data_IF_262843415177
#
_entry.id   IF_262843415177
#
_cell.length_a   1.000
_cell.length_b   1.000
_cell.length_c   1.000
_cell.angle_alpha   90.00
_cell.angle_beta   90.00
_cell.angle_gamma   90.00
#
_symmetry.space_group_name_H-M   'P 1'
#
loop_
_entity.id
_entity.type
_entity.pdbx_description
1 polymer ?
#
# COMPACT_ATOMS: atom_id res chain seq x y z
N UNK A 1 -14.57 22.31 19.01
CA UNK A 1 -14.14 21.30 18.87
C UNK A 1 -14.11 20.30 17.21
N UNK A 2 -12.23 20.70 17.34
CA UNK A 2 -12.29 20.02 15.84
C UNK A 2 -12.08 18.24 16.64
N UNK A 3 -13.01 17.53 15.40
CA UNK A 3 -13.33 16.40 15.15
C UNK A 3 -12.32 15.45 14.77
N UNK A 4 -12.07 14.67 16.43
CA UNK A 4 -10.80 13.63 15.68
C UNK A 4 -10.88 12.90 14.20
N UNK A 5 -10.19 12.93 13.65
CA UNK A 5 -10.05 12.11 12.35
C UNK A 5 -10.13 10.73 13.05
N UNK A 6 -10.95 10.05 12.45
CA UNK A 6 -10.85 8.67 11.65
C UNK A 6 -9.20 7.82 11.88
N UNK A 7 -8.87 6.94 12.50
CA UNK A 7 -7.27 6.51 12.18
C UNK A 7 -7.28 5.13 11.19
N UNK A 8 -6.49 5.55 9.84
CA UNK A 8 -6.69 4.37 9.10
C UNK A 8 -5.40 3.53 9.04
N UNK A 9 -4.73 2.31 8.74
CA UNK A 9 -3.67 2.00 8.82
C UNK A 9 -3.96 1.21 7.00
N UNK A 10 -3.14 2.12 6.27
CA UNK A 10 -2.82 1.94 4.57
C UNK A 10 -1.36 0.84 4.44
N UNK A 11 -1.74 -0.40 4.02
CA UNK A 11 -0.98 -0.76 3.42
C UNK A 11 -0.41 -0.76 1.81
N UNK A 12 0.56 0.16 1.42
CA UNK A 12 0.66 1.12 0.35
C UNK A 12 1.97 0.82 -0.07
N UNK A 13 2.48 -0.70 -0.82
CA UNK A 13 3.34 -1.32 -1.29
C UNK A 13 4.28 -0.42 -2.38
N UNK A 14 3.30 0.12 -3.48
CA UNK A 14 3.67 0.93 -4.52
C UNK A 14 3.23 2.53 -4.32
N UNK A 15 3.91 3.21 -3.45
CA UNK A 15 3.61 4.32 -3.17
C UNK A 15 4.47 5.85 -3.25
N UNK A 16 4.99 6.35 -4.30
CA UNK A 16 5.59 7.19 -4.89
C UNK A 16 5.76 8.62 -5.09
N UNK A 17 5.88 9.91 -4.68
CA UNK A 17 5.67 10.95 -5.99
C UNK A 17 5.99 10.88 -7.11
N UNK A 18 5.48 11.67 -7.93
CA UNK A 18 5.85 11.57 -9.63
C UNK A 18 6.06 10.66 -10.24
N UNK A 19 5.57 9.39 -9.71
CA UNK A 19 5.45 8.45 -10.62
C UNK A 19 3.77 8.10 -11.37
N UNK A 20 3.66 7.07 -12.40
CA UNK A 20 2.43 7.25 -13.02
C UNK A 20 2.22 5.50 -12.53
N UNK A 21 1.07 5.22 -13.35
CA UNK A 21 0.58 4.02 -13.09
C UNK A 21 0.50 3.48 -11.33
N UNK A 22 0.16 2.38 -11.52
CA UNK A 22 0.07 1.73 -9.82
C UNK A 22 0.54 2.64 -8.37
N UNK A 23 1.60 3.04 -9.04
CA UNK A 23 2.62 3.75 -7.73
C UNK A 23 1.99 5.38 -7.65
N UNK A 24 1.55 6.03 -8.78
CA UNK A 24 1.39 7.24 -8.62
C UNK A 24 -0.59 7.13 -7.98
N UNK A 25 -0.87 5.85 -8.89
CA UNK A 25 -2.20 5.94 -7.58
C UNK A 25 -2.46 5.98 -6.71
N UNK A 26 -1.20 4.83 -5.71
CA UNK A 26 -1.42 4.60 -4.30
C UNK A 26 -0.74 5.89 -3.78
N UNK A 27 0.00 6.65 -4.25
CA UNK A 27 0.56 8.10 -3.85
C UNK A 27 -0.87 9.11 -3.97
N UNK A 28 -1.21 9.19 -4.65
CA UNK A 28 -2.66 9.88 -4.99
C UNK A 28 -3.68 9.90 -4.17
N UNK A 29 -3.79 8.47 -4.05
CA UNK A 29 -4.88 8.11 -3.20
C UNK A 29 -4.36 8.59 -1.30
N UNK A 30 -3.06 8.10 -0.89
CA UNK A 30 -2.77 8.48 0.35
C UNK A 30 -2.48 9.74 0.83
N UNK A 31 -2.52 10.80 -0.39
CA UNK A 31 -2.37 12.29 -0.37
C UNK A 31 -3.95 12.19 -0.08
N UNK A 32 -4.96 11.63 -0.71
CA UNK A 32 -6.32 12.17 -1.05
C UNK A 32 -7.30 11.68 0.72
N UNK A 33 -6.45 11.11 0.73
CA UNK A 33 -7.04 9.98 2.18
C UNK A 33 -6.50 10.82 3.77
N UNK A 34 -5.58 11.51 3.37
CA UNK A 34 -5.06 12.55 4.50
C UNK A 34 -5.46 13.26 4.80
N UNK A 35 -6.61 14.19 3.61
CA UNK A 35 -7.39 15.25 4.64
C UNK A 35 -8.45 15.27 5.17
N UNK A 36 -9.03 13.74 5.42
CA UNK A 36 -10.09 13.25 5.87
C UNK A 36 -9.77 12.46 7.15
N UNK A 37 -8.58 11.72 6.73
CA UNK A 37 -8.62 10.08 8.07
C UNK A 37 -7.12 10.98 8.45
N UNK A 38 -7.00 10.49 9.84
CA UNK A 38 -5.28 9.88 10.15
C UNK A 38 -4.59 8.97 9.95
N UNK A 39 -3.46 8.80 9.37
CA UNK A 39 -3.14 7.94 8.18
C UNK A 39 -1.35 7.19 8.95
N UNK A 40 -1.68 6.18 9.24
CA UNK A 40 -0.47 4.99 9.00
C UNK A 40 0.12 4.64 7.56
N UNK A 41 0.66 4.89 6.72
CA UNK A 41 1.23 4.53 5.43
C UNK A 41 2.36 3.58 5.65
N UNK A 42 2.14 2.14 5.40
CA UNK A 42 3.57 1.27 5.17
C UNK A 42 3.76 1.12 3.84
N UNK A 43 4.78 1.50 3.21
CA UNK A 43 5.34 1.44 2.11
C UNK A 43 6.87 0.80 1.90
N UNK A 44 7.69 0.79 0.82
CA UNK A 44 8.77 0.27 0.94
C UNK A 44 9.94 0.94 1.04
N UNK A 45 10.77 0.62 1.70
CA UNK A 45 12.13 1.50 2.31
C UNK A 45 12.99 2.16 1.38
N UNK A 46 12.95 1.73 -0.26
CA UNK A 46 13.36 1.90 -1.39
C UNK A 46 12.29 3.51 -1.88
N UNK A 47 11.26 3.83 -1.24
CA UNK A 47 10.38 5.01 -1.47
C UNK A 47 10.83 6.00 -0.46
N UNK A 48 11.67 5.95 0.54
CA UNK A 48 11.43 7.33 1.56
C UNK A 48 12.72 8.27 1.02
N UNK A 49 13.56 8.18 0.11
CA UNK A 49 14.41 9.11 -0.46
C UNK A 49 13.33 9.93 -1.36
N UNK A 50 12.38 9.14 -1.62
CA UNK A 50 11.45 10.58 -2.26
C UNK A 50 10.41 10.85 -1.71
N UNK A 51 9.70 10.04 -0.77
CA UNK A 51 8.81 10.58 -0.27
C UNK A 51 9.00 11.93 0.79
N UNK A 52 9.95 11.74 1.36
CA UNK A 52 10.62 12.58 2.60
C UNK A 52 11.09 13.72 2.75
N UNK A 53 11.77 14.01 1.46
CA UNK A 53 11.99 15.60 0.46
C UNK A 53 10.89 16.25 0.17
N UNK A 54 9.60 15.70 -0.62
CA UNK A 54 8.65 15.67 -1.01
C UNK A 54 7.68 16.29 0.21
N UNK A 55 7.65 15.40 1.28
CA UNK A 55 6.44 15.82 2.66
C UNK A 55 7.24 17.12 2.79
N UNK A 56 8.71 17.12 3.01
CA UNK A 56 9.19 18.36 3.75
C UNK A 56 9.13 19.81 2.83
N UNK A 57 8.61 19.72 1.36
CA UNK A 57 8.19 20.26 0.67
C UNK A 57 6.76 20.79 0.62
N UNK A 58 6.15 19.83 1.12
CA UNK A 58 4.68 20.36 1.65
C UNK A 58 4.08 19.71 2.68
N UNK A 59 4.25 20.81 4.10
CA UNK A 59 3.95 20.63 5.49
C UNK A 59 2.52 20.43 5.56
N UNK A 60 1.56 20.45 4.63
CA UNK A 60 0.03 20.16 5.14
C UNK A 60 0.02 18.66 4.86
N UNK A 61 0.62 17.71 4.57
CA UNK A 61 0.92 16.53 4.87
C UNK A 61 1.84 15.51 6.06
N UNK A 62 2.39 16.69 6.38
CA UNK A 62 3.17 16.28 7.52
C UNK A 62 2.38 15.16 9.00
N UNK A 63 0.64 15.42 8.48
CA UNK A 63 0.42 14.44 9.60
C UNK A 63 0.34 12.90 9.26
N UNK A 64 1.01 12.53 8.12
CA UNK A 64 0.81 11.30 7.26
C UNK A 64 1.92 10.68 7.90
N UNK A 65 1.58 9.34 8.84
CA UNK A 65 2.77 8.91 9.40
C UNK A 65 3.28 7.54 8.77
N UNK A 66 4.25 7.98 7.82
CA UNK A 66 5.17 6.90 7.12
C UNK A 66 5.91 6.12 7.38
N UNK A 67 6.01 4.98 7.93
CA UNK A 67 6.49 3.29 8.07
C UNK A 67 6.97 2.98 6.94
N UNK A 68 8.65 2.46 6.93
CA UNK A 68 9.21 2.20 6.32
C UNK A 68 9.86 0.48 6.22
N UNK A 69 9.50 -0.51 5.14
CA UNK A 69 9.97 -1.76 5.00
C UNK A 69 10.34 -2.10 4.07
N UNK A 70 11.39 -2.99 3.87
CA UNK A 70 12.37 -3.61 3.02
C UNK A 70 13.05 -4.85 3.38
N UNK A 71 13.88 -5.24 2.61
CA UNK A 71 14.34 -6.68 3.39
C UNK A 71 15.63 -5.89 2.98
N UNK A 72 16.96 -6.45 3.35
CA UNK A 72 18.57 -6.27 3.31
C UNK A 72 18.75 -6.44 1.70
N UNK A 73 19.38 -5.72 1.47
CA UNK A 73 20.21 -5.65 -0.02
C UNK A 73 20.87 -6.76 -0.41
N UNK A 74 21.55 -7.24 0.57
CA UNK A 74 21.74 -8.99 0.60
C UNK A 74 20.98 -9.91 0.06
N UNK A 75 19.79 -10.45 0.65
CA UNK A 75 18.63 -10.65 0.70
C UNK A 75 17.87 -10.90 -0.68
N UNK A 76 18.14 -9.52 -1.36
CA UNK A 76 16.83 -9.07 -2.69
C UNK A 76 18.34 -9.37 -3.63
N UNK A 77 19.28 -10.30 -3.71
CA UNK A 77 19.71 -10.50 -4.93
C UNK A 77 19.08 -10.64 -6.09
N UNK A 78 18.21 -11.69 -5.69
CA UNK A 78 17.56 -12.53 -6.86
C UNK A 78 16.57 -11.25 -7.68
N UNK A 79 16.50 -10.47 -6.93
CA UNK A 79 14.91 -9.31 -7.38
C UNK A 79 15.70 -8.51 -8.62
N UNK A 80 15.82 -8.66 -9.69
CA UNK A 80 16.35 -7.63 -10.81
C UNK A 80 15.35 -7.39 -11.71
N UNK A 81 15.05 -5.65 -11.73
CA UNK A 81 13.92 -5.09 -12.49
C UNK A 81 12.55 -5.68 -12.23
N UNK A 82 12.09 -5.96 -13.09
CA UNK A 82 10.36 -6.55 -13.19
C UNK A 82 10.76 -8.46 -12.75
N UNK A 83 11.60 -8.74 -12.87
CA UNK A 83 11.92 -10.18 -12.26
C UNK A 83 12.04 -10.34 -10.47
N UNK A 84 10.76 -11.34 -10.48
CA UNK A 84 10.50 -11.57 -8.94
C UNK A 84 10.16 -10.88 -8.60
N UNK A 85 9.26 -9.45 -8.89
CA UNK A 85 8.59 -8.55 -8.19
C UNK A 85 7.18 -9.12 -7.45
N UNK A 86 6.85 -10.14 -7.73
CA UNK A 86 5.33 -10.71 -7.19
C UNK A 86 5.98 -11.79 -6.30
N UNK A 87 7.10 -12.65 -6.36
CA UNK A 87 7.63 -13.18 -4.63
C UNK A 87 7.72 -12.18 -3.74
N UNK A 88 8.74 -11.10 -4.03
CA UNK A 88 9.11 -10.51 -3.45
C UNK A 88 8.28 -9.55 -2.60
N UNK A 89 6.91 -9.25 -3.65
CA UNK A 89 5.76 -8.73 -2.88
C UNK A 89 5.09 -9.56 -1.85
N UNK A 90 4.72 -11.11 -2.22
CA UNK A 90 4.26 -11.55 -1.32
C UNK A 90 5.42 -11.97 -0.45
N UNK A 91 6.69 -11.75 -0.54
CA UNK A 91 7.34 -12.11 1.06
C UNK A 91 7.15 -10.83 1.79
N UNK A 92 7.63 -9.72 1.13
CA UNK A 92 6.92 -8.59 1.67
C UNK A 92 5.47 -8.20 2.65
N UNK A 93 4.74 -8.76 2.34
CA UNK A 93 3.71 -8.87 2.67
C UNK A 93 3.40 -9.90 4.22
N UNK A 94 4.21 -10.81 4.41
CA UNK A 94 4.26 -11.56 5.26
C UNK A 94 5.32 -11.27 5.98
N UNK A 95 6.23 -10.80 6.17
CA UNK A 95 7.17 -9.76 6.75
C UNK A 95 6.69 -8.83 7.12
N UNK A 96 6.15 -8.05 6.85
CA UNK A 96 5.36 -6.66 7.07
C UNK A 96 4.35 -7.01 8.16
N UNK A 97 3.37 -8.32 8.71
CA UNK A 97 2.67 -8.59 9.17
C UNK A 97 2.76 -8.26 10.82
N UNK A 98 4.00 -8.36 11.54
CA UNK A 98 4.56 -7.61 12.96
C UNK A 98 4.72 -6.29 12.75
N UNK A 99 4.89 -5.49 11.96
CA UNK A 99 5.17 -3.88 11.90
C UNK A 99 3.51 -3.71 11.79
N UNK A 100 2.86 -4.11 11.15
CA UNK A 100 1.02 -4.10 10.92
C UNK A 100 0.65 -4.24 12.28
N UNK A 101 0.82 -5.02 12.60
CA UNK A 101 0.25 -5.35 14.08
C UNK A 101 0.79 -4.55 15.24
N UNK A 102 1.62 -4.38 15.71
CA UNK A 102 2.59 -3.25 16.13
C UNK A 102 1.63 -1.86 16.33
N UNK A 103 1.90 -1.45 15.05
CA UNK A 103 1.66 -0.12 14.74
C UNK A 103 -0.15 0.26 15.17
N UNK A 104 -0.76 -0.74 14.66
CA UNK A 104 -2.02 -0.68 14.93
C UNK A 104 -2.49 -0.66 16.63
N UNK A 105 -1.95 -1.84 16.94
CA UNK A 105 -1.96 -1.60 18.60
C UNK A 105 -1.69 -0.28 19.06
N UNK A 106 -0.71 0.11 19.47
CA UNK A 106 0.37 1.24 19.67
C UNK A 106 -0.55 2.28 19.54
N UNK A 107 -1.10 2.54 18.29
CA UNK A 107 -1.78 3.78 17.90
C UNK A 107 -3.54 3.71 17.66
N UNK A 108 -4.10 2.47 18.47
CA UNK A 108 -5.52 2.39 18.35
C UNK A 108 -6.15 2.47 17.25
N UNK A 109 -5.65 1.80 16.21
CA UNK A 109 -6.08 1.73 14.59
C UNK A 109 -7.05 0.39 14.63
N UNK A 110 -8.05 0.72 13.92
CA UNK A 110 -9.45 -0.37 13.46
C UNK A 110 -9.56 -0.91 12.52
N UNK A 111 -9.03 0.21 11.48
CA UNK A 111 -9.05 0.26 10.11
C UNK A 111 -8.04 -0.54 9.45
N UNK A 112 -7.79 -1.32 8.51
CA UNK A 112 -6.67 -1.56 8.04
C UNK A 112 -7.44 -1.64 6.03
N UNK A 113 -6.67 -0.77 5.35
CA UNK A 113 -6.49 -0.57 4.18
C UNK A 113 -5.53 -1.70 2.90
N UNK A 114 -5.94 -2.38 2.37
CA UNK A 114 -4.88 -2.76 1.89
C UNK A 114 -5.02 -1.74 0.19
N UNK A 115 -4.17 -0.64 -0.25
CA UNK A 115 -4.21 -0.14 -1.46
C UNK A 115 -3.93 -0.69 -2.73
N UNK A 116 -2.61 -1.31 -2.68
CA UNK A 116 -1.73 -1.23 -3.64
C UNK A 116 -1.51 -2.75 -3.91
N UNK A 117 -1.32 -2.94 -5.30
CA UNK A 117 -1.43 -4.28 -5.62
C UNK A 117 -2.57 -5.02 -5.37
N UNK A 118 -3.51 -4.37 -5.57
CA UNK A 118 -4.76 -4.86 -4.67
C UNK A 118 -5.24 -6.44 -6.04
N UNK A 119 -5.20 -7.28 -6.37
CA UNK A 119 -5.13 -8.69 -7.33
C UNK A 119 -5.49 -9.47 -6.23
N UNK A 120 -6.56 -10.09 -6.66
CA UNK A 120 -7.42 -11.02 -6.11
C UNK A 120 -6.18 -12.41 -5.77
N UNK A 121 -5.73 -12.90 -6.49
CA UNK A 121 -4.48 -13.78 -6.77
C UNK A 121 -3.55 -14.01 -5.81
N UNK A 122 -3.42 -11.82 -4.72
CA UNK A 122 -2.29 -12.32 -4.45
C UNK A 122 -2.16 -11.90 -2.93
N UNK A 123 -0.91 -12.31 -2.27
CA UNK A 123 -1.02 -12.22 -0.69
C UNK A 123 -1.41 -10.59 -0.27
N UNK A 124 -2.35 -10.32 0.97
CA UNK A 124 -2.73 -9.09 1.49
C UNK A 124 -1.76 -9.75 2.63
N UNK A 125 -1.63 -8.91 3.53
CA UNK A 125 -1.09 -8.55 5.23
C UNK A 125 -1.98 -8.63 5.87
N UNK A 126 -2.88 -9.67 5.95
CA UNK A 126 -4.24 -10.25 6.88
C UNK A 126 -3.83 -9.89 8.30
N UNK A 127 -4.04 -8.84 9.14
CA UNK A 127 -4.29 -8.70 10.59
C UNK A 127 -5.39 -8.66 11.15
N UNK A 128 -5.65 -9.70 12.09
CA UNK A 128 -6.48 -10.10 12.98
C UNK A 128 -8.09 -9.67 12.32
N UNK A 129 -8.99 -11.03 13.78
CA UNK A 129 -10.20 -10.99 13.43
C UNK A 129 -11.03 -9.78 13.75
N UNK A 130 -10.38 -8.60 14.83
CA UNK A 130 -11.19 -7.40 15.25
C UNK A 130 -10.81 -6.14 14.31
N UNK A 131 -10.61 -6.61 13.07
CA UNK A 131 -10.24 -4.85 12.00
C UNK A 131 -11.02 -5.05 11.21
N UNK A 132 -11.75 -3.57 10.66
CA UNK A 132 -12.51 -3.16 9.74
C UNK A 132 -11.42 -3.37 8.63
N UNK A 133 -11.01 -4.18 7.27
CA UNK A 133 -10.30 -4.48 6.49
C UNK A 133 -10.99 -4.10 4.91
N UNK A 134 -10.68 -3.25 4.71
CA UNK A 134 -10.88 -2.37 3.12
C UNK A 134 -9.58 -2.99 2.02
N UNK A 135 -10.09 -3.21 0.98
CA UNK A 135 -9.38 -3.77 0.20
C UNK A 135 -9.89 -3.17 -1.27
N UNK A 136 -8.74 -2.57 -1.98
CA UNK A 136 -8.91 -1.93 -2.74
C UNK A 136 -8.12 -0.75 -3.46
N UNK A 137 -8.37 -0.12 -4.48
CA UNK A 137 -8.88 -0.85 -5.65
C UNK A 137 -8.53 -2.42 -6.23
N UNK A 138 -9.24 -3.40 -6.20
CA UNK A 138 -9.10 -4.79 -6.71
C UNK A 138 -9.35 -5.42 -7.72
N UNK A 139 -8.03 -5.43 -8.83
CA UNK A 139 -8.12 -5.66 -10.36
C UNK A 139 -8.42 -7.68 -10.44
N UNK A 140 -8.28 -7.96 -11.41
CA UNK A 140 -8.73 -9.34 -11.74
C UNK A 140 -10.29 -10.23 -11.77
N UNK A 141 -10.63 -9.48 -10.69
CA UNK A 141 -12.15 -9.56 -11.03
C UNK A 141 -13.20 -9.12 -12.34
N UNK A 142 -12.74 -8.29 -13.32
CA UNK A 142 -13.02 -8.23 -14.64
C UNK A 142 -13.16 -9.12 -15.11
N UNK A 143 -14.88 -9.14 -15.74
CA UNK A 143 -15.61 -10.04 -16.82
C UNK A 143 -14.75 -9.46 -18.16
N UNK A 144 -14.74 -9.98 -19.25
CA UNK A 144 -15.24 -9.42 -20.58
C UNK A 144 -16.22 -9.79 -20.97
N UNK A 145 -16.99 -8.66 -21.36
CA UNK A 145 -18.00 -9.53 -22.45
C UNK A 145 -18.27 -10.52 -23.29
N UNK A 146 -19.31 -11.29 -23.28
CA UNK A 146 -18.86 -12.49 -24.52
C UNK A 146 -18.48 -11.60 -25.79
N UNK A 147 -19.05 -10.87 -26.43
CA UNK A 147 -18.86 -9.79 -27.38
C UNK A 147 -17.38 -9.61 -27.41
N UNK A 148 -16.61 -9.51 -27.02
CA UNK A 148 -15.38 -9.35 -26.92
C UNK A 148 -14.31 -10.27 -26.57
N UNK A 149 -14.51 -11.36 -26.04
CA UNK A 149 -14.47 -12.76 -25.68
C UNK A 149 -14.01 -13.54 -27.12
N UNK A 150 -14.66 -13.03 -28.08
CA UNK A 150 -14.50 -13.80 -29.18
C UNK A 150 -13.45 -13.30 -30.24
N UNK A 151 -13.30 -12.12 -29.94
CA UNK A 151 -11.90 -11.62 -30.95
C UNK A 151 -10.55 -11.67 -29.97
N UNK A 152 -10.58 -12.39 -28.89
CA UNK A 152 -9.14 -13.14 -28.25
C UNK A 152 -8.84 -14.93 -28.14
N UNK A 153 -10.10 -15.03 -29.05
CA UNK A 153 -9.71 -16.45 -29.15
C UNK A 153 -9.58 -17.15 -30.52
N UNK A 154 -8.71 -16.50 -31.25
CA UNK A 154 -8.00 -16.58 -32.60
C UNK A 154 -6.47 -16.73 -32.58
#
# INVERSE_FOLDING_TARGET
MKKEKLKIFVSAYACEPDLGSEIGVGWHWVLEMSQYFDLWVLTRESNRHTIEPWIAEHPKYNPIHFLYYDWPKWARFWKKGLRGVRTYYNIWQYCTNGIVKRAMQENNIYIFHHLTYGNVLWKVSSYGQRQFFVWGPVGGLESISEEYSRHYNK
#
